data_IF_926216746668
#
_entry.id   IF_926216746668
#
_cell.length_a   1.000
_cell.length_b   1.000
_cell.length_c   1.000
_cell.angle_alpha   90.00
_cell.angle_beta   90.00
_cell.angle_gamma   90.00
#
_symmetry.space_group_name_H-M   'P 1'
#
loop_
_entity.id
_entity.type
_entity.pdbx_description
1 polymer ?
#
# COMPACT_ATOMS: atom_id res chain seq x y z
N UNK A 1 15.13 -7.24 8.95
CA UNK A 1 14.00 -6.90 9.00
C UNK A 1 12.99 -7.77 8.72
N UNK A 2 11.88 -8.01 9.57
CA UNK A 2 10.57 -8.48 9.29
C UNK A 2 9.46 -7.87 8.26
N UNK A 3 8.81 -8.50 7.39
CA UNK A 3 8.04 -7.66 6.41
C UNK A 3 7.18 -6.48 7.48
N UNK A 4 6.46 -6.13 6.82
CA UNK A 4 5.67 -5.00 7.55
C UNK A 4 4.87 -4.66 6.66
N UNK A 5 3.85 -3.45 7.04
CA UNK A 5 3.11 -3.57 5.73
C UNK A 5 1.13 -2.53 6.51
N UNK A 6 0.63 -2.45 5.94
CA UNK A 6 -0.44 -1.76 6.04
C UNK A 6 -1.73 -1.61 4.99
N UNK A 7 -2.65 -0.42 4.52
CA UNK A 7 -3.16 -0.21 3.88
C UNK A 7 -3.32 1.59 3.56
N UNK A 8 -3.54 2.27 2.66
CA UNK A 8 -2.88 3.53 1.77
C UNK A 8 -4.82 4.33 1.98
N UNK A 9 -4.99 4.90 3.07
CA UNK A 9 -6.06 5.63 2.75
C UNK A 9 -5.73 7.55 2.35
N UNK A 10 -6.66 7.88 1.71
CA UNK A 10 -6.90 9.20 1.00
C UNK A 10 -8.34 9.44 0.68
N UNK A 11 -8.06 10.39 -0.07
CA UNK A 11 -8.84 10.81 -1.34
C UNK A 11 -8.95 11.17 -2.48
N UNK A 12 -9.91 10.76 -3.53
CA UNK A 12 -10.19 10.64 -5.17
C UNK A 12 -10.71 11.84 -5.41
N UNK A 13 -9.95 12.34 -6.15
CA UNK A 13 -9.98 13.78 -6.97
C UNK A 13 -11.08 14.23 -7.68
N UNK A 14 -12.05 14.13 -7.99
CA UNK A 14 -13.18 14.27 -8.84
C UNK A 14 -13.04 14.66 -10.09
N UNK A 15 -11.97 15.88 -10.50
CA UNK A 15 -11.49 16.49 -11.16
C UNK A 15 -10.73 15.86 -12.83
N UNK A 16 -10.06 14.89 -12.65
CA UNK A 16 -8.82 14.04 -13.01
C UNK A 16 -8.74 12.41 -12.52
N UNK A 17 -9.53 12.14 -11.83
CA UNK A 17 -9.83 11.16 -10.77
C UNK A 17 -8.25 10.15 -10.21
N UNK A 18 -7.66 10.94 -9.99
CA UNK A 18 -6.20 10.69 -9.10
C UNK A 18 -6.67 10.52 -7.80
N UNK A 19 -5.91 9.88 -7.42
CA UNK A 19 -5.74 9.13 -6.06
C UNK A 19 -4.50 10.19 -5.02
N UNK A 20 -4.73 11.09 -4.33
CA UNK A 20 -3.97 11.47 -2.89
C UNK A 20 -3.74 10.47 -1.98
N UNK A 21 -2.75 9.80 -1.53
CA UNK A 21 -3.03 9.22 -0.06
C UNK A 21 -2.41 10.39 1.02
N UNK A 22 -3.39 10.53 2.14
CA UNK A 22 -2.98 11.24 3.18
C UNK A 22 -2.83 10.51 4.40
N UNK A 23 -2.71 9.34 4.46
CA UNK A 23 -2.75 8.51 5.32
C UNK A 23 -2.06 6.87 5.22
N UNK A 24 -1.41 6.22 6.24
CA UNK A 24 -0.75 5.25 6.01
C UNK A 24 -1.40 4.34 7.47
N UNK A 25 -2.00 3.31 7.32
CA UNK A 25 -2.25 2.58 8.38
C UNK A 25 -0.67 1.62 9.02
N UNK A 26 -0.03 2.01 10.07
CA UNK A 26 1.30 1.24 10.33
C UNK A 26 1.23 -0.33 11.09
N UNK A 27 2.32 -0.94 10.94
CA UNK A 27 2.09 -2.30 11.95
C UNK A 27 2.19 -1.93 13.16
N UNK A 28 1.16 -2.86 13.81
CA UNK A 28 0.89 -2.89 15.19
C UNK A 28 0.12 -4.10 15.95
N UNK A 29 -0.15 -4.01 17.07
CA UNK A 29 -0.75 -5.49 17.65
C UNK A 29 -1.87 -6.20 17.07
N UNK A 30 -1.00 -7.55 16.90
CA UNK A 30 -2.39 -8.18 16.24
C UNK A 30 -2.05 -8.82 14.68
N UNK A 31 -0.82 -8.38 14.20
CA UNK A 31 -0.55 -8.49 12.54
C UNK A 31 0.87 -9.15 13.20
N UNK A 32 0.95 -10.25 12.00
CA UNK A 32 1.87 -11.78 11.65
C UNK A 32 2.90 -11.04 11.54
N UNK A 33 4.66 -10.98 11.70
CA UNK A 33 5.31 -10.44 10.62
C UNK A 33 6.56 -11.76 10.61
N UNK A 34 7.31 -12.16 9.43
CA UNK A 34 7.98 -12.84 9.08
C UNK A 34 9.01 -12.11 8.31
N UNK A 35 9.85 -12.92 7.94
CA UNK A 35 11.17 -12.74 6.94
C UNK A 35 10.77 -12.15 5.69
N UNK A 36 9.31 -13.06 5.41
CA UNK A 36 9.35 -12.87 4.00
C UNK A 36 7.59 -13.56 3.61
N UNK A 37 6.81 -12.55 4.56
CA UNK A 37 5.10 -12.57 5.02
C UNK A 37 5.00 -11.60 5.66
N UNK A 38 3.57 -11.26 5.53
CA UNK A 38 3.26 -10.23 6.58
C UNK A 38 1.79 -10.20 6.56
N UNK A 39 1.42 -10.71 7.82
CA UNK A 39 -0.58 -10.69 7.78
C UNK A 39 -0.99 -9.92 8.93
N UNK A 40 -1.77 -8.96 8.12
CA UNK A 40 -2.60 -7.71 8.10
C UNK A 40 -3.62 -8.26 9.61
N UNK A 41 -3.57 -7.76 10.10
CA UNK A 41 -4.72 -7.67 11.45
C UNK A 41 -6.07 -6.86 10.92
N UNK A 42 -6.96 -7.33 11.54
CA UNK A 42 -8.70 -6.69 11.41
C UNK A 42 -8.19 -5.18 12.17
N UNK A 43 -7.09 -4.93 12.39
CA UNK A 43 -6.87 -3.63 13.63
C UNK A 43 -7.06 -2.38 11.88
N UNK A 44 -6.10 -3.21 10.58
CA UNK A 44 -5.92 -1.76 9.40
C UNK A 44 -7.39 -1.41 8.81
N UNK A 45 -8.22 -2.39 9.09
CA UNK A 45 -10.18 -2.21 8.53
C UNK A 45 -10.39 -1.02 9.60
N UNK A 46 -10.36 -1.36 10.52
CA UNK A 46 -11.05 -0.25 12.19
C UNK A 46 -10.13 1.23 11.38
N UNK A 47 -9.18 1.20 11.33
CA UNK A 47 -8.31 2.31 11.40
C UNK A 47 -9.37 2.69 10.04
N UNK A 48 -9.34 1.94 9.07
CA UNK A 48 -9.98 2.46 7.65
C UNK A 48 -11.16 3.24 7.86
N UNK A 49 -12.38 2.40 8.81
CA UNK A 49 -13.34 2.76 9.34
C UNK A 49 -13.32 4.70 9.74
N UNK A 50 -12.27 4.39 10.79
CA UNK A 50 -12.25 5.99 11.67
C UNK A 50 -11.74 6.94 10.74
N UNK A 51 -11.16 6.62 10.10
CA UNK A 51 -10.24 7.37 8.42
C UNK A 51 -11.63 8.17 8.18
N UNK A 52 -12.30 7.14 7.18
CA UNK A 52 -13.45 7.50 6.79
C UNK A 52 -14.27 8.24 7.60
N UNK A 53 -14.96 7.95 8.65
CA UNK A 53 -15.42 9.24 9.88
C UNK A 53 -15.38 10.11 9.87
N UNK A 54 -14.01 9.97 10.06
CA UNK A 54 -13.48 11.25 10.22
C UNK A 54 -13.21 12.60 9.38
N UNK A 55 -13.29 12.21 7.67
CA UNK A 55 -13.37 12.68 6.89
C UNK A 55 -14.76 12.78 6.13
N UNK A 56 -15.38 13.50 6.99
CA UNK A 56 -16.94 13.59 6.53
C UNK A 56 -17.91 12.20 5.95
N UNK A 57 -17.16 11.02 6.08
CA UNK A 57 -17.76 9.64 5.09
C UNK A 57 -16.65 9.81 3.01
N UNK A 58 -16.12 10.45 3.14
CA UNK A 58 -15.66 10.90 1.75
C UNK A 58 -13.82 9.99 1.67
N UNK A 59 -13.34 9.43 3.10
CA UNK A 59 -12.35 8.79 2.92
C UNK A 59 -12.48 7.70 2.50
N UNK A 60 -11.42 7.50 1.46
CA UNK A 60 -11.34 6.19 0.29
C UNK A 60 -10.13 5.32 1.02
N UNK A 61 -10.33 4.07 0.86
CA UNK A 61 -9.43 3.04 0.67
C UNK A 61 -8.43 3.15 -1.21
N UNK A 62 -7.36 3.11 -0.72
CA UNK A 62 -6.71 3.74 -1.95
C UNK A 62 -5.40 2.21 -2.89
N UNK A 63 -5.30 1.43 -1.30
CA UNK A 63 -4.17 0.28 -1.72
C UNK A 63 -3.63 -0.29 -0.90
N UNK A 64 -2.42 -1.11 -0.70
CA UNK A 64 -1.84 -1.60 -0.07
C UNK A 64 -0.28 -1.29 0.02
N UNK A 65 0.32 -1.53 0.59
CA UNK A 65 1.82 -1.41 1.41
C UNK A 65 1.80 -2.19 2.15
N UNK A 66 3.37 -2.48 2.03
CA UNK A 66 4.39 -3.31 2.36
C UNK A 66 5.89 -3.51 2.07
N UNK A 67 6.82 -4.34 3.31
CA UNK A 67 8.23 -4.15 2.37
C UNK A 67 8.87 -5.36 3.17
N UNK A 68 9.91 -5.08 1.52
CA UNK A 68 10.81 -6.53 1.09
C UNK A 68 12.07 -6.47 1.95
N UNK A 69 12.89 -7.40 2.19
CA UNK A 69 13.99 -7.58 2.45
C UNK A 69 15.12 -7.35 0.99
N UNK A 70 14.04 -7.14 -0.01
CA UNK A 70 15.20 -7.09 -1.21
C UNK A 70 15.43 -5.60 -1.58
N UNK A 71 16.49 -5.17 -2.61
CA UNK A 71 17.28 -4.18 -2.76
C UNK A 71 16.11 -3.18 -3.62
N UNK A 72 16.04 -3.66 -4.94
CA UNK A 72 15.10 -3.75 -5.81
C UNK A 72 13.43 -4.52 -6.13
N UNK A 73 12.60 -4.17 -5.02
CA UNK A 73 11.25 -5.05 -4.67
C UNK A 73 10.82 -5.72 -5.99
N UNK A 74 9.87 -6.62 -5.82
CA UNK A 74 9.34 -6.94 -6.93
C UNK A 74 8.17 -8.06 -6.34
N UNK A 75 6.65 -8.02 -6.62
CA UNK A 75 5.46 -8.52 -5.94
C UNK A 75 6.14 -10.41 -5.94
N UNK A 76 5.83 -11.09 -4.92
CA UNK A 76 6.01 -12.82 -4.47
C UNK A 76 4.46 -13.02 -5.27
N UNK A 77 4.80 -13.95 -5.26
CA UNK A 77 3.35 -15.26 -6.17
C UNK A 77 2.55 -14.90 -4.85
N UNK A 78 2.78 -14.71 -3.29
CA UNK A 78 1.69 -14.16 -1.94
C UNK A 78 1.39 -13.01 -2.58
N UNK A 79 2.11 -12.11 -2.28
CA UNK A 79 1.97 -10.49 -2.85
C UNK A 79 0.72 -10.58 -4.34
N UNK A 80 1.04 -11.14 -5.47
CA UNK A 80 -0.13 -11.39 -6.55
C UNK A 80 -1.65 -11.93 -6.07
N UNK A 81 -1.29 -13.15 -5.20
CA UNK A 81 -2.62 -13.82 -4.48
C UNK A 81 -3.48 -12.34 -3.68
N UNK A 82 -2.57 -12.31 -2.81
CA UNK A 82 -2.94 -10.98 -1.90
C UNK A 82 -3.70 -10.04 -2.24
N UNK A 83 -3.39 -9.27 -4.01
CA UNK A 83 -3.24 -8.27 -4.75
C UNK A 83 -4.10 -8.88 -5.48
N UNK A 84 -4.82 -9.97 -6.16
CA UNK A 84 -5.94 -10.30 -6.60
C UNK A 84 -7.27 -10.48 -5.67
N UNK A 85 -7.16 -10.71 -4.57
CA UNK A 85 -8.13 -10.45 -3.66
C UNK A 85 -8.51 -9.06 -3.01
N UNK A 86 -8.06 -8.38 -2.81
CA UNK A 86 -8.20 -7.18 -2.65
C UNK A 86 -9.17 -6.40 -3.72
N UNK A 87 -8.97 -6.59 -4.82
CA UNK A 87 -9.55 -6.49 -5.47
C UNK A 87 -10.47 -6.63 -6.53
N UNK A 88 -11.12 -7.92 -5.84
CA UNK A 88 -12.18 -9.08 -5.82
C UNK A 88 -12.76 -9.09 -4.65
N UNK A 89 -12.62 -8.96 -3.42
CA UNK A 89 -13.16 -8.52 -1.93
C UNK A 89 -12.86 -7.37 -1.53
N UNK A 90 -12.37 -6.25 -1.49
CA UNK A 90 -12.58 -5.22 -0.86
C UNK A 90 -13.10 -4.50 -1.47
N UNK A 91 -14.01 -3.41 -0.82
CA UNK A 91 -14.80 -2.21 -1.78
C UNK A 91 -13.40 -0.87 -1.38
N UNK A 92 -13.68 -1.00 -2.98
CA UNK A 92 -12.48 0.35 -3.31
C UNK A 92 -13.23 1.42 -4.39
N UNK A 93 -13.07 2.57 -4.41
CA UNK A 93 -13.45 3.59 -5.76
C UNK A 93 -12.03 4.04 -6.53
N UNK A 94 -12.98 4.15 -7.99
CA UNK A 94 -12.00 4.05 -9.03
C UNK A 94 -11.80 3.14 -9.68
N UNK A 95 -10.61 3.34 -10.95
CA UNK A 95 -10.16 2.26 -11.71
C UNK A 95 -9.60 0.84 -11.32
N UNK A 96 -9.04 0.51 -9.93
CA UNK A 96 -8.18 0.10 -9.39
C UNK A 96 -7.64 0.87 -8.19
N UNK A 97 -6.59 -0.21 -7.24
CA UNK A 97 -5.58 -0.26 -6.37
C UNK A 97 -4.68 0.29 -6.24
N UNK A 98 -3.78 0.87 -5.84
CA UNK A 98 -2.41 1.04 -5.44
C UNK A 98 -1.46 -0.09 -4.75
N UNK A 99 -0.50 -0.61 -5.00
CA UNK A 99 0.29 -1.58 -4.11
C UNK A 99 1.62 -0.89 -4.26
N UNK A 100 2.45 -0.68 -3.29
CA UNK A 100 3.52 -0.25 -2.75
C UNK A 100 4.40 -1.26 -2.28
N UNK A 101 5.93 -1.61 -2.79
CA UNK A 101 6.62 -2.43 -1.82
C UNK A 101 7.88 -1.94 -2.03
N UNK A 102 8.14 -2.01 -0.28
CA UNK A 102 9.30 -0.66 0.24
C UNK A 102 10.95 -1.68 -0.15
N UNK A 103 11.18 -1.49 -0.45
CA UNK A 103 12.56 -2.64 -0.36
C UNK A 103 13.63 -1.72 0.13
N UNK A 104 15.18 -2.29 0.24
CA UNK A 104 16.00 -1.81 0.69
C UNK A 104 16.51 -0.37 -0.20
N UNK A 105 16.65 -0.51 -1.24
CA UNK A 105 17.22 0.47 -1.85
C UNK A 105 16.29 1.19 -3.02
N UNK A 106 15.00 0.90 -2.80
CA UNK A 106 13.90 1.92 -3.82
C UNK A 106 12.63 1.51 -3.48
N UNK A 107 11.43 2.28 -3.53
CA UNK A 107 10.16 1.78 -3.55
C UNK A 107 9.48 1.78 -5.18
N UNK A 108 8.95 0.38 -4.86
CA UNK A 108 8.40 0.26 -6.24
C UNK A 108 7.01 -0.16 -6.36
N UNK A 109 6.41 0.71 -7.46
CA UNK A 109 4.48 1.01 -7.80
C UNK A 109 3.95 0.06 -8.08
N UNK A 110 3.20 -0.38 -8.04
CA UNK A 110 2.27 -1.09 -9.23
C UNK A 110 0.65 -0.44 -8.76
N UNK A 111 -0.23 -0.79 -9.98
CA UNK A 111 -2.17 -0.39 -9.94
C UNK A 111 -2.12 -1.34 -10.38
N UNK A 112 -3.75 -2.00 -10.31
CA UNK A 112 -4.51 -3.04 -10.84
C UNK A 112 -5.82 -3.05 -10.34
N UNK A 113 -6.66 -3.27 -10.84
CA UNK A 113 -8.05 -3.47 -10.51
C UNK A 113 -8.96 -4.95 -11.04
N UNK A 114 -10.21 -5.21 -10.57
CA UNK A 114 -10.63 -6.42 -10.54
C UNK A 114 -10.73 -7.00 -11.92
N UNK A 115 -10.87 -6.17 -12.80
CA UNK A 115 -10.11 -6.81 -14.60
C UNK A 115 -9.32 -6.04 -15.32
N UNK A 116 -8.35 -6.33 -14.65
CA UNK A 116 -6.79 -5.09 -14.65
C UNK A 116 -5.92 -6.18 -14.61
N UNK A 117 -4.12 -6.34 -15.61
CA UNK A 117 -3.24 -7.16 -14.46
C UNK A 117 -2.46 -5.94 -13.87
N UNK A 118 -2.15 -6.04 -12.95
CA UNK A 118 -1.08 -5.53 -12.16
C UNK A 118 -0.04 -5.36 -13.26
N UNK A 119 -0.39 -3.58 -13.25
CA UNK A 119 0.53 -2.73 -14.09
C UNK A 119 1.76 -2.24 -13.19
N UNK A 120 3.08 -2.07 -13.96
CA UNK A 120 4.08 -1.76 -13.19
C UNK A 120 4.27 -0.08 -13.00
N UNK A 121 4.20 0.38 -12.48
CA UNK A 121 4.47 1.93 -12.78
C UNK A 121 5.73 2.16 -12.82
N UNK A 122 6.57 1.47 -11.97
CA UNK A 122 8.25 2.14 -11.86
C UNK A 122 8.32 1.78 -10.39
N UNK A 123 9.79 2.54 -10.27
CA UNK A 123 10.77 2.14 -9.03
C UNK A 123 11.48 3.36 -8.51
N UNK A 124 11.55 4.24 -7.05
CA UNK A 124 11.67 5.05 -6.89
C UNK A 124 13.21 4.95 -5.79
N UNK A 125 14.00 5.53 -6.24
CA UNK A 125 15.56 5.41 -5.65
C UNK A 125 15.04 6.10 -4.12
N UNK A 126 15.63 5.10 -2.98
CA UNK A 126 15.81 5.93 -2.04
C UNK A 126 16.64 7.15 -1.82
N UNK A 127 16.19 8.43 -1.71
CA UNK A 127 17.42 9.37 -1.53
C UNK A 127 18.27 9.22 -0.46
N UNK A 128 19.43 8.95 -0.89
CA UNK A 128 20.51 9.01 0.11
C UNK A 128 20.43 10.55 0.54
N UNK A 129 20.17 10.62 1.97
CA UNK A 129 20.64 12.42 2.62
C UNK A 129 22.05 12.31 2.84
N UNK A 130 22.47 13.09 1.69
CA UNK A 130 23.25 13.73 2.23
C UNK A 130 23.70 14.29 3.49
N UNK A 131 23.95 13.82 3.90
CA UNK A 131 24.33 14.76 5.57
C UNK A 131 25.41 15.82 5.03
N UNK A 132 24.90 16.53 4.59
CA UNK A 132 26.26 17.56 4.35
C UNK A 132 26.72 18.11 5.57
N UNK A 133 27.67 17.68 5.86
CA UNK A 133 28.80 18.34 6.33
C UNK A 133 29.36 19.41 5.89
N UNK A 134 29.11 20.61 6.82
CA UNK A 134 30.11 21.49 7.66
C UNK A 134 29.13 21.95 8.95
#
# INVERSE_FOLDING_TARGET
MPEAGGTLLGKLLVEDGSGVVEYLTLPGKGDRQSRFGFFRSRRHQREGLRYWQANDETGVYLGLWHTHPEATPKPSSVDLADWRRAVSEDVYHGKGIIFVIVGTDSIGFWHGGANQQLCHLGHLKHQNQEVGGV
#
